data_IF_143205213942
#
_entry.id   IF_143205213942
#
_cell.length_a   1.000
_cell.length_b   1.000
_cell.length_c   1.000
_cell.angle_alpha   90.00
_cell.angle_beta   90.00
_cell.angle_gamma   90.00
#
_symmetry.space_group_name_H-M   'P 1'
#
loop_
_entity.id
_entity.type
_entity.pdbx_description
1 polymer ?
#
# COMPACT_ATOMS: atom_id res chain seq x y z
N UNK A 1 -5.18 14.05 -15.23
CA UNK A 1 -6.05 15.28 -15.22
C UNK A 1 -5.66 15.68 -13.67
N UNK A 2 -5.59 16.76 -12.97
CA UNK A 2 -5.95 17.05 -12.13
C UNK A 2 -7.46 17.01 -11.02
N UNK A 3 -7.53 16.63 -10.12
CA UNK A 3 -8.60 16.48 -9.66
C UNK A 3 -9.93 17.84 -9.39
N UNK A 4 -8.74 19.14 -9.34
CA UNK A 4 -9.45 20.12 -9.35
C UNK A 4 -10.28 20.62 -10.98
N UNK A 5 -9.40 19.98 -12.07
CA UNK A 5 -10.08 20.45 -13.11
C UNK A 5 -10.93 19.83 -13.74
N UNK A 6 -10.90 18.13 -13.01
CA UNK A 6 -12.12 17.20 -13.89
C UNK A 6 -13.48 17.84 -12.67
N UNK A 7 -13.51 17.81 -11.78
CA UNK A 7 -13.96 18.54 -11.40
C UNK A 7 -14.54 19.56 -11.50
N UNK A 8 -14.07 20.73 -11.82
CA UNK A 8 -14.59 21.58 -12.44
C UNK A 8 -15.20 21.58 -13.70
N UNK A 9 -14.79 20.75 -14.40
CA UNK A 9 -15.36 20.39 -16.21
C UNK A 9 -16.57 19.79 -15.75
N UNK A 10 -17.09 19.03 -14.58
CA UNK A 10 -17.87 18.18 -14.21
C UNK A 10 -19.19 19.18 -14.08
N UNK A 11 -18.65 20.35 -12.98
CA UNK A 11 -19.70 21.30 -12.90
C UNK A 11 -19.87 22.17 -14.01
N UNK A 12 -18.80 22.76 -14.81
CA UNK A 12 -19.50 23.09 -15.58
C UNK A 12 -20.15 22.55 -16.81
N UNK A 13 -20.07 21.20 -16.85
CA UNK A 13 -20.47 20.28 -17.69
C UNK A 13 -22.24 20.46 -17.16
N UNK A 14 -22.32 20.91 -15.39
CA UNK A 14 -24.09 20.35 -14.79
C UNK A 14 -24.48 19.01 -14.70
N UNK A 15 -23.18 18.50 -14.56
CA UNK A 15 -23.79 17.02 -13.40
C UNK A 15 -24.41 17.11 -12.05
N UNK A 16 -25.85 16.40 -12.35
CA UNK A 16 -26.52 16.95 -10.96
C UNK A 16 -26.01 15.99 -10.12
N UNK A 17 -25.55 15.03 -9.80
CA UNK A 17 -25.02 13.86 -9.25
C UNK A 17 -23.80 13.46 -9.07
N UNK A 18 -22.64 14.04 -8.27
CA UNK A 18 -21.02 13.47 -8.37
C UNK A 18 -20.94 12.78 -6.92
N UNK A 19 -20.22 11.44 -6.84
CA UNK A 19 -19.92 10.91 -6.02
C UNK A 19 -18.68 11.02 -5.99
N UNK A 20 -17.90 12.16 -4.67
CA UNK A 20 -16.54 11.46 -4.62
C UNK A 20 -15.98 10.19 -3.44
N UNK A 21 -15.03 9.43 -3.89
CA UNK A 21 -14.41 8.38 -3.66
C UNK A 21 -13.23 8.79 -2.15
N UNK A 22 -13.74 8.66 -1.07
CA UNK A 22 -12.29 9.34 -0.48
C UNK A 22 -12.10 9.05 1.31
N UNK A 23 -11.41 8.72 1.40
CA UNK A 23 -11.25 8.75 3.40
C UNK A 23 -10.97 9.74 3.58
N UNK A 24 -10.50 11.37 2.73
CA UNK A 24 -9.75 12.14 2.88
C UNK A 24 -11.14 13.57 3.42
N UNK A 25 -12.57 13.41 3.91
CA UNK A 25 -13.48 14.08 3.96
C UNK A 25 -12.97 15.76 3.94
N UNK A 26 -12.26 15.74 4.90
CA UNK A 26 -11.68 17.15 5.24
C UNK A 26 -10.88 17.98 4.56
N UNK A 27 -10.58 17.67 3.75
CA UNK A 27 -9.12 17.76 2.68
C UNK A 27 -9.96 17.84 1.26
N UNK A 28 -11.27 17.42 0.68
CA UNK A 28 -11.53 17.58 -0.40
C UNK A 28 -12.58 18.93 0.23
N UNK A 29 -13.16 18.57 1.60
CA UNK A 29 -13.97 20.02 1.48
C UNK A 29 -13.13 21.41 1.56
N UNK A 30 -12.11 21.31 2.21
CA UNK A 30 -10.92 22.40 1.73
C UNK A 30 -10.87 22.91 0.80
N UNK A 31 -10.42 21.70 -0.19
CA UNK A 31 -9.87 21.74 -1.42
C UNK A 31 -10.99 22.60 -2.14
N UNK A 32 -12.91 22.05 -2.39
CA UNK A 32 -13.71 22.29 -2.73
C UNK A 32 -13.83 23.83 -2.64
N UNK A 33 -13.77 24.35 -1.18
CA UNK A 33 -13.92 25.68 -0.22
C UNK A 33 -13.15 26.77 -1.13
N UNK A 34 -11.85 26.16 -1.34
CA UNK A 34 -10.85 26.94 -1.79
C UNK A 34 -10.64 27.21 -3.18
N UNK A 35 -10.66 26.31 -4.06
CA UNK A 35 -10.68 25.97 -5.81
C UNK A 35 -12.24 26.24 -6.23
N UNK A 36 -13.58 26.17 -5.91
CA UNK A 36 -14.43 25.99 -6.58
C UNK A 36 -15.26 27.15 -5.94
N UNK A 37 -15.24 27.27 -5.40
CA UNK A 37 -15.80 28.58 -4.67
C UNK A 37 -15.28 30.02 -5.26
N UNK A 38 -14.20 29.62 -5.40
CA UNK A 38 -13.53 31.14 -5.87
C UNK A 38 -13.68 31.27 -7.53
N UNK A 39 -13.35 30.30 -8.16
CA UNK A 39 -13.57 29.72 -9.84
C UNK A 39 -14.61 30.08 -10.55
N UNK A 40 -15.95 29.37 -9.56
CA UNK A 40 -17.36 29.00 -10.30
C UNK A 40 -18.49 30.06 -9.29
N UNK A 41 -18.29 31.14 -8.15
CA UNK A 41 -18.72 32.06 -7.61
C UNK A 41 -20.32 30.76 -6.96
N UNK A 42 -19.67 29.86 -6.53
CA UNK A 42 -21.14 28.93 -5.85
C UNK A 42 -21.38 29.27 -4.65
N UNK A 43 -22.43 29.09 -4.20
CA UNK A 43 -22.38 28.84 -2.66
C UNK A 43 -22.45 27.53 -2.33
N UNK A 44 -21.68 26.99 -1.17
CA UNK A 44 -21.36 25.64 -1.00
C UNK A 44 -22.17 25.38 0.71
N UNK A 45 -23.15 24.30 0.51
CA UNK A 45 -23.81 24.28 2.11
C UNK A 45 -23.42 22.41 2.54
N UNK A 46 -22.66 22.95 3.22
CA UNK A 46 -22.38 20.93 4.15
C UNK A 46 -23.27 21.02 4.95
N UNK A 47 -23.67 19.08 4.72
CA UNK A 47 -24.38 18.56 5.67
C UNK A 47 -24.01 17.45 5.97
N UNK A 48 -24.37 16.68 7.05
CA UNK A 48 -23.96 15.68 7.83
C UNK A 48 -24.56 15.42 8.45
N UNK A 49 -25.46 13.75 8.87
CA UNK A 49 -26.32 12.86 9.88
C UNK A 49 -26.40 13.43 10.86
N UNK A 50 -25.70 13.80 11.68
CA UNK A 50 -25.74 14.42 13.12
C UNK A 50 -25.57 16.00 13.31
N UNK A 51 -25.25 16.28 12.61
CA UNK A 51 -25.65 18.60 12.98
C UNK A 51 -26.31 18.89 11.54
N UNK A 52 -26.92 18.64 11.00
CA UNK A 52 -27.31 18.69 9.68
C UNK A 52 -26.90 19.92 8.76
N UNK A 53 -27.26 20.96 8.34
CA UNK A 53 -26.96 21.77 7.65
C UNK A 53 -26.00 23.07 7.96
N UNK A 54 -24.56 23.13 7.60
CA UNK A 54 -24.18 24.37 8.23
C UNK A 54 -23.46 24.98 6.92
N UNK A 55 -23.59 26.60 7.08
CA UNK A 55 -23.20 27.71 6.31
C UNK A 55 -24.46 28.05 5.63
N UNK A 56 -25.72 27.66 6.50
CA UNK A 56 -26.81 27.54 5.80
C UNK A 56 -27.58 28.81 6.77
N UNK A 57 -26.92 30.48 6.12
CA UNK A 57 -27.55 31.34 6.88
C UNK A 57 -28.86 31.82 7.21
N UNK A 58 -29.64 31.09 6.97
CA UNK A 58 -30.98 31.08 6.92
C UNK A 58 -31.83 30.17 7.66
N UNK A 59 -30.85 28.98 7.98
CA UNK A 59 -31.54 27.55 9.23
C UNK A 59 -30.29 26.39 9.31
N UNK A 60 -29.38 26.91 10.37
CA UNK A 60 -28.13 26.21 10.58
C UNK A 60 -29.01 25.16 11.63
N UNK A 61 -28.53 23.99 11.18
CA UNK A 61 -28.93 22.82 11.87
C UNK A 61 -29.70 22.45 11.29
N UNK A 62 -30.55 22.39 9.72
CA UNK A 62 -31.62 21.91 9.34
C UNK A 62 -31.10 20.43 9.08
N UNK A 63 -32.23 19.84 8.92
CA UNK A 63 -32.36 18.64 8.37
C UNK A 63 -31.24 17.57 8.84
N UNK A 64 -31.07 17.75 10.20
CA UNK A 64 -30.80 17.31 11.19
C UNK A 64 -31.18 15.50 11.64
N UNK A 65 -30.32 14.33 10.62
CA UNK A 65 -30.88 13.12 11.01
C UNK A 65 -32.15 12.97 10.33
N UNK A 66 -32.26 13.40 9.35
CA UNK A 66 -33.49 13.08 8.29
C UNK A 66 -32.44 13.68 6.93
N UNK A 67 -32.30 12.51 6.20
CA UNK A 67 -31.37 12.40 4.59
C UNK A 67 -32.15 13.03 3.38
N UNK A 68 -33.93 12.79 3.77
CA UNK A 68 -34.82 13.05 3.16
C UNK A 68 -34.86 14.95 2.65
N UNK A 69 -34.92 15.51 4.45
CA UNK A 69 -35.15 16.74 4.10
C UNK A 69 -34.00 17.32 3.68
N UNK A 70 -32.56 16.68 3.62
CA UNK A 70 -31.48 17.16 3.24
C UNK A 70 -31.75 17.52 1.93
N UNK A 71 -31.73 16.83 1.09
CA UNK A 71 -32.29 16.38 -0.69
C UNK A 71 -33.79 17.57 -0.75
N UNK A 72 -34.09 17.75 0.22
CA UNK A 72 -35.45 19.45 -0.14
C UNK A 72 -34.90 20.42 -0.03
N UNK A 73 -34.08 20.62 0.78
CA UNK A 73 -33.44 21.93 0.69
C UNK A 73 -33.00 22.08 -0.46
N UNK A 74 -31.82 21.43 -1.53
CA UNK A 74 -31.57 21.58 -2.91
C UNK A 74 -32.68 22.21 -3.73
N UNK A 75 -33.91 21.27 -3.27
CA UNK A 75 -35.35 22.09 -4.40
C UNK A 75 -36.15 23.10 -3.67
N UNK A 76 -35.75 23.50 -2.20
CA UNK A 76 -35.99 25.17 -2.03
C UNK A 76 -35.63 25.78 -2.60
N UNK A 77 -34.40 26.18 -2.17
CA UNK A 77 -33.41 27.25 -3.17
C UNK A 77 -33.80 27.37 -4.79
N UNK A 78 -33.95 28.98 -4.90
CA UNK A 78 -34.38 28.95 -6.02
C UNK A 78 -33.96 28.53 -7.30
N UNK A 79 -34.42 28.47 -8.03
CA UNK A 79 -33.89 27.95 -9.38
C UNK A 79 -32.03 28.18 -10.23
N UNK A 80 -32.18 29.80 -10.10
CA UNK A 80 -31.12 30.19 -10.51
C UNK A 80 -29.59 29.85 -9.79
N UNK A 81 -30.10 29.69 -8.42
CA UNK A 81 -29.33 30.20 -7.60
C UNK A 81 -28.06 29.14 -7.46
N UNK A 82 -26.69 30.19 -7.90
CA UNK A 82 -25.62 28.53 -8.33
C UNK A 82 -25.20 28.13 -6.78
N UNK A 83 -25.20 26.66 -6.82
CA UNK A 83 -24.94 25.95 -5.48
C UNK A 83 -24.21 24.93 -5.58
N UNK A 84 -23.11 24.29 -4.59
CA UNK A 84 -23.00 23.00 -4.46
C UNK A 84 -23.53 22.47 -2.72
N UNK A 85 -24.06 21.42 -2.61
CA UNK A 85 -24.46 20.74 -1.34
C UNK A 85 -23.48 19.65 -1.13
N UNK A 86 -22.65 19.67 -0.56
CA UNK A 86 -21.87 18.60 0.20
C UNK A 86 -22.22 17.46 1.22
N UNK A 87 -22.78 16.24 0.92
CA UNK A 87 -23.60 15.22 1.46
C UNK A 87 -22.93 14.93 2.15
N UNK A 88 -22.65 14.44 3.52
CA UNK A 88 -21.00 13.61 4.29
C UNK A 88 -21.83 12.09 4.53
N UNK A 89 -21.29 11.22 4.28
CA UNK A 89 -21.35 9.85 4.23
C UNK A 89 -22.54 9.60 3.76
N UNK A 90 -23.44 10.18 2.62
CA UNK A 90 -24.96 10.07 2.27
C UNK A 90 -24.86 8.92 1.67
N UNK A 91 -23.87 8.11 1.14
CA UNK A 91 -23.85 7.04 0.37
C UNK A 91 -24.44 5.81 1.28
N UNK A 92 -25.05 6.11 2.72
CA UNK A 92 -25.39 4.60 3.59
C UNK A 92 -26.42 4.55 3.42
N UNK A 93 -27.34 5.98 2.88
CA UNK A 93 -28.52 5.86 2.54
C UNK A 93 -29.37 5.90 1.29
N UNK A 94 -28.31 5.60 0.21
CA UNK A 94 -28.82 5.31 -1.20
C UNK A 94 -29.56 4.26 -1.48
N UNK A 95 -29.69 2.90 -0.24
CA UNK A 95 -30.13 2.11 -0.58
C UNK A 95 -32.19 2.01 -0.05
N UNK A 96 -31.79 3.39 0.21
CA UNK A 96 -33.40 3.91 1.28
C UNK A 96 -34.26 3.89 -0.37
N UNK A 97 -35.64 3.36 -0.63
CA UNK A 97 -36.39 3.61 -1.60
C UNK A 97 -37.31 4.92 -2.16
N UNK A 98 -37.31 5.74 -0.88
CA UNK A 98 -37.53 6.87 -0.77
C UNK A 98 -36.18 7.96 -1.07
N UNK A 99 -35.18 7.57 -0.65
CA UNK A 99 -34.10 8.68 -1.27
C UNK A 99 -33.44 8.20 -2.61
N UNK A 100 -33.61 6.68 -2.82
CA UNK A 100 -33.05 6.99 -4.11
C UNK A 100 -34.39 7.27 -5.61
N UNK A 101 -35.75 7.56 -4.44
CA UNK A 101 -36.59 8.26 -5.30
C UNK A 101 -36.69 9.35 -6.03
N UNK A 102 -35.85 10.09 -4.54
CA UNK A 102 -35.96 11.21 -4.46
C UNK A 102 -35.15 12.09 -5.26
N UNK A 103 -33.41 11.22 -4.93
CA UNK A 103 -32.69 11.52 -5.50
C UNK A 103 -32.83 11.28 -7.32
N UNK A 104 -33.34 10.56 -7.65
CA UNK A 104 -34.05 10.39 -9.38
C UNK A 104 -34.51 11.35 -9.94
N UNK A 105 -35.61 12.34 -8.90
CA UNK A 105 -36.59 13.48 -9.52
C UNK A 105 -35.75 14.56 -9.33
N UNK A 106 -34.73 14.64 -8.21
CA UNK A 106 -34.25 15.91 -8.11
C UNK A 106 -32.74 15.76 -9.35
N UNK A 107 -32.52 15.05 -9.69
CA UNK A 107 -31.40 14.99 -10.85
C UNK A 107 -31.71 15.45 -11.89
N UNK A 108 -33.33 14.89 -12.55
CA UNK A 108 -33.93 15.95 -13.81
C UNK A 108 -34.33 17.30 -13.71
N UNK A 109 -34.19 18.00 -12.06
CA UNK A 109 -34.50 19.24 -12.53
C UNK A 109 -33.21 19.82 -12.44
N UNK A 110 -31.94 19.43 -11.35
CA UNK A 110 -31.22 19.78 -11.41
C UNK A 110 -30.10 20.14 -13.13
N UNK A 111 -30.32 19.26 -13.64
CA UNK A 111 -29.41 19.33 -15.08
C UNK A 111 -29.81 21.04 -15.70
N UNK A 112 -31.12 21.27 -15.34
CA UNK A 112 -31.25 22.78 -15.61
C UNK A 112 -31.14 23.81 -15.00
N UNK A 113 -30.57 23.45 -14.05
CA UNK A 113 -29.99 24.67 -12.83
C UNK A 113 -28.92 24.42 -12.69
N UNK A 114 -28.15 25.49 -11.71
CA UNK A 114 -26.71 25.31 -11.87
C UNK A 114 -26.05 25.23 -10.15
N UNK A 115 -26.85 23.72 -10.05
CA UNK A 115 -26.85 23.05 -9.11
C UNK A 115 -26.36 21.60 -9.01
N UNK A 116 -25.24 21.13 -8.18
CA UNK A 116 -24.93 20.12 -8.05
C UNK A 116 -24.91 19.70 -6.92
N UNK A 117 -25.21 18.19 -6.60
CA UNK A 117 -25.00 17.41 -5.32
C UNK A 117 -23.91 16.83 -5.28
N UNK A 118 -22.98 16.82 -4.27
CA UNK A 118 -21.26 16.23 -3.90
C UNK A 118 -21.65 15.25 -3.24
N UNK A 119 -21.89 14.02 -2.81
CA UNK A 119 -21.64 12.62 -2.03
C UNK A 119 -19.93 12.25 -1.61
N UNK A 120 -19.76 12.31 -0.78
CA UNK A 120 -18.58 12.42 0.19
C UNK A 120 -18.69 11.15 0.41
N UNK A 121 -18.03 10.23 0.38
CA UNK A 121 -17.89 8.94 1.00
C UNK A 121 -16.61 7.56 1.25
N UNK A 122 -16.51 7.30 1.86
CA UNK A 122 -15.33 6.34 1.25
C UNK A 122 -15.60 4.44 1.01
N UNK A 123 -16.81 4.42 0.58
CA UNK A 123 -17.08 3.08 0.74
C UNK A 123 -18.12 3.57 -1.14
N UNK A 124 -17.59 2.80 -2.16
CA UNK A 124 -18.70 2.53 -3.30
C UNK A 124 -20.05 2.09 -2.93
N UNK A 125 -20.72 2.23 -2.39
CA UNK A 125 -22.25 1.17 -2.24
C UNK A 125 -23.16 2.09 -3.00
N UNK A 126 -23.18 2.29 -4.12
CA UNK A 126 -24.24 2.46 -4.93
C UNK A 126 -24.85 1.46 -5.69
N UNK A 127 -26.58 1.96 -5.57
CA UNK A 127 -27.64 0.74 -5.85
C UNK A 127 -28.04 1.06 -7.76
N UNK A 128 -27.73 -0.13 -8.31
CA UNK A 128 -27.49 -0.49 -9.68
C UNK A 128 -28.42 0.73 -10.65
N UNK A 129 -29.60 0.76 -9.65
CA UNK A 129 -30.50 1.81 -10.71
C UNK A 129 -30.18 3.79 -10.36
N UNK A 130 -28.68 3.91 -9.54
CA UNK A 130 -28.58 5.02 -9.72
C UNK A 130 -27.23 5.05 -10.60
N UNK A 131 -26.82 4.40 -11.17
CA UNK A 131 -25.66 3.87 -11.88
C UNK A 131 -25.03 5.12 -12.88
N UNK A 132 -26.75 5.61 -13.83
CA UNK A 132 -26.57 6.32 -14.70
C UNK A 132 -26.49 7.82 -14.75
N UNK A 133 -27.07 7.80 -12.86
CA UNK A 133 -27.27 9.64 -12.35
C UNK A 133 -25.80 9.73 -11.46
N UNK A 134 -24.96 9.08 -11.08
CA UNK A 134 -23.98 9.22 -10.31
C UNK A 134 -22.67 9.41 -10.93
N UNK A 135 -22.20 10.22 -11.09
CA UNK A 135 -20.89 10.34 -11.89
C UNK A 135 -19.80 10.40 -10.62
N UNK A 136 -18.96 9.20 -10.54
CA UNK A 136 -18.10 9.06 -9.75
C UNK A 136 -16.72 9.29 -9.66
N UNK A 137 -16.22 9.96 -8.55
CA UNK A 137 -14.82 10.95 -9.00
C UNK A 137 -13.60 10.22 -8.05
N UNK A 138 -12.56 9.58 -7.87
CA UNK A 138 -11.51 9.42 -7.29
C UNK A 138 -11.09 10.41 -6.85
N UNK A 139 -10.90 10.82 -5.41
CA UNK A 139 -9.84 11.52 -4.79
C UNK A 139 -8.88 10.98 -4.08
N UNK A 140 -7.98 10.66 -4.54
CA UNK A 140 -6.41 10.10 -4.01
C UNK A 140 -5.61 10.85 -2.62
N UNK A 141 -5.33 9.38 -2.32
CA UNK A 141 -4.53 10.59 -1.40
C UNK A 141 -3.39 11.06 -1.39
N UNK A 142 -2.69 11.85 -0.45
CA UNK A 142 -1.28 13.00 -0.89
C UNK A 142 -0.64 12.31 -1.85
N UNK A 143 0.01 13.60 -2.91
CA UNK A 143 1.14 12.30 -3.85
C UNK A 143 2.25 13.25 -3.09
N UNK A 144 3.23 12.66 -3.53
CA UNK A 144 4.61 13.06 -3.10
C UNK A 144 5.00 14.53 -2.46
N UNK A 145 4.76 15.22 -3.59
CA UNK A 145 4.52 16.69 -4.01
C UNK A 145 4.03 17.40 -2.63
N UNK A 146 2.74 17.03 -2.82
CA UNK A 146 1.91 17.73 -1.62
C UNK A 146 2.19 17.37 -0.25
N UNK A 147 3.10 15.85 0.16
CA UNK A 147 3.17 15.57 1.48
C UNK A 147 4.32 16.51 1.64
N UNK A 148 5.51 16.60 0.70
CA UNK A 148 6.82 17.36 0.82
C UNK A 148 6.47 18.86 1.46
N UNK A 149 5.16 19.28 0.86
CA UNK A 149 5.03 20.58 0.65
C UNK A 149 4.51 20.93 2.06
N UNK A 150 3.29 19.96 2.89
CA UNK A 150 3.04 19.85 4.53
C UNK A 150 3.95 19.67 5.11
N UNK A 151 4.71 18.55 4.74
CA UNK A 151 5.72 18.27 6.26
C UNK A 151 7.01 19.63 6.00
N UNK A 152 7.43 20.35 5.01
CA UNK A 152 8.05 21.37 5.16
C UNK A 152 7.07 22.94 5.88
N UNK A 153 5.89 22.65 5.89
CA UNK A 153 5.00 23.60 6.25
C UNK A 153 5.51 23.45 7.84
N UNK A 154 5.29 22.97 8.21
CA UNK A 154 4.93 21.93 9.63
C UNK A 154 6.52 22.28 10.19
N UNK A 155 6.97 22.17 9.45
CA UNK A 155 8.80 21.92 9.99
C UNK A 155 8.98 23.48 9.92
N UNK A 156 8.87 23.87 9.62
CA UNK A 156 9.20 25.63 9.41
C UNK A 156 7.95 26.49 10.60
N UNK A 157 6.75 25.56 10.79
CA UNK A 157 5.99 26.36 11.44
C UNK A 157 6.46 26.05 13.09
N UNK A 158 7.08 25.18 13.25
CA UNK A 158 7.69 24.67 14.47
C UNK A 158 9.19 25.04 14.92
N UNK A 159 10.27 25.62 14.10
CA UNK A 159 11.42 26.60 13.49
C UNK A 159 12.41 24.80 14.07
N UNK A 160 12.21 23.38 13.26
CA UNK A 160 12.87 22.93 13.24
C UNK A 160 14.31 22.68 12.40
N UNK A 161 15.22 22.10 12.41
CA UNK A 161 16.24 21.90 11.28
C UNK A 161 16.27 20.47 10.51
N UNK A 162 15.96 20.36 9.66
CA UNK A 162 15.95 18.83 9.33
C UNK A 162 16.72 18.57 7.77
N UNK A 163 17.78 17.46 8.01
CA UNK A 163 18.35 17.12 6.51
C UNK A 163 17.54 17.19 5.66
N UNK A 164 17.72 17.29 4.38
CA UNK A 164 17.38 17.26 3.36
C UNK A 164 17.18 15.75 2.99
N UNK A 165 18.33 15.18 3.22
CA UNK A 165 18.10 13.76 2.85
C UNK A 165 16.89 12.70 3.85
N UNK A 166 17.32 13.39 4.76
CA UNK A 166 15.34 13.00 5.80
C UNK A 166 14.65 13.18 5.79
N UNK A 167 14.53 14.80 5.44
CA UNK A 167 13.01 14.65 4.92
C UNK A 167 12.44 14.47 3.59
N UNK A 168 13.43 13.92 2.18
CA UNK A 168 13.24 12.50 1.41
C UNK A 168 12.45 11.76 1.86
N UNK A 169 13.28 10.96 3.07
CA UNK A 169 13.04 9.65 3.26
C UNK A 169 11.87 9.88 3.83
N UNK A 170 11.72 10.55 4.94
CA UNK A 170 9.98 11.09 5.62
C UNK A 170 9.20 11.05 4.40
N UNK A 171 9.42 12.06 3.56
CA UNK A 171 8.14 12.72 2.65
C UNK A 171 7.90 10.77 1.79
N UNK A 172 8.97 10.33 1.47
CA UNK A 172 8.47 8.94 1.15
C UNK A 172 7.67 7.54 2.09
N UNK A 173 8.45 7.79 3.12
CA UNK A 173 7.63 6.47 4.59
C UNK A 173 5.98 7.51 4.95
N UNK A 174 5.49 8.39 4.39
CA UNK A 174 4.44 8.88 4.63
C UNK A 174 3.58 9.09 3.29
N UNK A 175 4.35 8.40 2.17
CA UNK A 175 3.35 8.41 1.27
C UNK A 175 1.95 7.08 1.03
N UNK A 176 0.87 7.24 1.07
CA UNK A 176 0.25 5.89 1.35
C UNK A 176 -0.80 6.29 2.77
N UNK A 177 -0.57 7.38 3.39
CA UNK A 177 -1.13 8.09 4.26
C UNK A 177 -2.36 8.70 4.28
N UNK A 178 -3.28 8.91 4.62
CA UNK A 178 -3.97 10.47 4.69
C UNK A 178 -3.13 11.41 5.63
N UNK A 179 -3.32 12.94 4.78
CA UNK A 179 -2.73 13.90 5.07
C UNK A 179 -2.88 14.10 7.08
N UNK A 180 -4.43 14.15 7.41
CA UNK A 180 -4.68 13.93 8.81
C UNK A 180 -3.38 12.97 9.81
N UNK A 181 -3.21 11.70 9.07
CA UNK A 181 -2.70 10.92 10.01
C UNK A 181 -1.05 11.02 9.73
N UNK A 182 -0.87 11.72 8.89
CA UNK A 182 0.54 12.30 8.58
C UNK A 182 0.85 13.41 10.10
N UNK A 183 0.16 14.68 10.08
CA UNK A 183 0.24 15.24 11.40
C UNK A 183 -0.11 14.32 12.48
N UNK A 184 -0.86 13.70 12.61
CA UNK A 184 -0.89 13.25 13.81
C UNK A 184 0.53 12.51 14.37
N UNK A 185 0.99 11.83 13.46
CA UNK A 185 2.39 10.91 13.66
C UNK A 185 3.81 11.91 14.04
N UNK A 186 2.78 13.42 13.05
CA UNK A 186 4.63 13.91 13.19
C UNK A 186 4.58 14.54 14.58
N UNK A 187 3.31 15.10 14.98
CA UNK A 187 2.99 15.76 16.32
C UNK A 187 3.17 14.82 17.51
N UNK A 188 2.75 13.54 17.63
CA UNK A 188 3.64 12.35 18.05
C UNK A 188 5.37 12.22 18.44
N UNK A 189 5.90 12.66 16.93
CA UNK A 189 7.18 12.10 16.83
C UNK A 189 7.94 13.69 18.13
N UNK A 190 7.37 14.73 17.03
CA UNK A 190 7.64 16.18 17.55
C UNK A 190 7.69 16.41 19.29
N UNK A 191 6.48 15.91 19.61
CA UNK A 191 6.17 15.81 21.03
C UNK A 191 6.91 14.60 22.37
N UNK A 192 7.48 14.03 21.18
CA UNK A 192 8.04 12.82 22.25
C UNK A 192 9.84 13.15 21.80
N UNK A 193 10.20 13.20 20.36
CA UNK A 193 11.62 13.66 20.45
C UNK A 193 12.58 15.14 20.72
N UNK A 194 11.20 15.73 20.32
CA UNK A 194 11.75 17.15 19.52
C UNK A 194 12.59 17.52 18.53
N UNK A 195 13.02 16.05 17.87
CA UNK A 195 13.84 16.11 16.32
C UNK A 195 13.27 15.52 15.95
N UNK A 196 13.58 15.81 14.59
CA UNK A 196 12.94 14.59 13.35
C UNK A 196 14.58 13.72 12.81
N UNK A 197 14.61 12.51 12.95
CA UNK A 197 16.04 11.60 12.78
C UNK A 197 14.90 10.59 11.76
N UNK A 198 16.24 9.59 11.90
CA UNK A 198 15.94 8.47 11.63
C UNK A 198 14.93 7.17 11.95
N UNK A 199 14.52 7.71 13.45
CA UNK A 199 13.89 7.00 14.14
C UNK A 199 12.44 7.37 14.20
N UNK A 200 12.50 8.38 13.45
CA UNK A 200 11.10 9.01 13.37
C UNK A 200 10.48 8.48 12.15
N UNK A 201 11.07 7.98 10.76
CA UNK A 201 10.79 7.03 9.85
C UNK A 201 10.30 5.61 10.45
N UNK A 202 10.84 5.18 11.43
CA UNK A 202 10.76 3.91 12.15
C UNK A 202 9.08 3.86 12.40
N UNK A 203 8.96 5.05 13.41
CA UNK A 203 7.51 5.03 14.15
C UNK A 203 6.56 5.45 12.88
N UNK A 204 6.70 6.00 11.91
CA UNK A 204 5.60 6.40 10.74
C UNK A 204 5.59 4.59 9.72
N UNK A 205 6.75 3.83 9.79
CA UNK A 205 6.53 2.85 9.28
C UNK A 205 5.76 1.73 10.42
N UNK A 206 5.77 1.98 11.69
CA UNK A 206 4.72 1.34 12.55
C UNK A 206 3.42 1.54 12.32
N UNK A 207 3.18 3.19 12.18
CA UNK A 207 1.52 3.83 11.98
C UNK A 207 1.31 2.89 10.78
N UNK A 208 1.82 2.74 9.44
CA UNK A 208 1.44 2.00 8.43
C UNK A 208 1.29 0.24 9.17
N UNK A 209 1.77 -0.06 9.98
CA UNK A 209 2.18 -1.54 10.26
C UNK A 209 0.13 -1.84 10.80
N UNK A 210 -0.42 -0.37 11.60
CA UNK A 210 -1.56 -0.38 11.77
C UNK A 210 -2.71 -0.69 10.47
N UNK A 211 -1.82 -0.07 9.69
CA UNK A 211 -3.39 -0.09 8.59
C UNK A 211 -3.61 -1.10 7.87
N UNK A 212 -2.30 -1.72 8.41
CA UNK A 212 -1.90 -3.30 7.49
C UNK A 212 -2.69 -4.35 8.41
N UNK A 213 -2.53 -4.23 9.99
CA UNK A 213 -3.18 -5.33 10.46
C UNK A 213 -4.63 -5.20 10.32
N UNK A 214 -5.52 -4.30 9.85
CA UNK A 214 -6.79 -4.25 9.77
C UNK A 214 -7.17 -4.86 8.41
N UNK A 215 -6.30 -5.35 7.68
CA UNK A 215 -6.15 -6.43 6.68
C UNK A 215 -6.10 -7.61 6.96
N UNK A 216 -6.88 -9.22 7.30
CA UNK A 216 -6.57 -10.29 7.72
C UNK A 216 -5.75 -11.19 6.74
N UNK A 217 -5.68 -10.09 5.53
CA UNK A 217 -5.14 -11.23 4.61
C UNK A 217 -3.30 -10.72 4.45
N UNK A 218 -2.93 -9.68 4.78
CA UNK A 218 -1.77 -9.02 4.75
C UNK A 218 -1.08 -8.68 5.97
N UNK A 219 -0.29 -9.64 6.04
CA UNK A 219 0.88 -9.00 7.55
C UNK A 219 2.00 -8.00 7.15
N UNK A 220 1.99 -7.43 8.16
CA UNK A 220 3.17 -6.31 7.86
C UNK A 220 4.26 -7.23 8.66
N UNK A 221 5.64 -7.18 8.10
CA UNK A 221 6.57 -7.72 9.11
C UNK A 221 7.92 -6.81 9.02
N UNK A 222 8.41 -6.08 10.46
CA UNK A 222 9.10 -5.46 10.49
C UNK A 222 10.81 -6.19 10.04
N UNK A 223 11.79 -5.03 9.36
CA UNK A 223 12.35 -5.53 8.89
C UNK A 223 14.21 -5.39 9.30
N UNK A 224 14.68 -6.17 10.30
CA UNK A 224 16.34 -6.01 10.81
C UNK A 224 17.10 -6.38 10.35
N UNK A 225 16.63 -7.35 9.32
CA UNK A 225 17.69 -8.35 8.00
C UNK A 225 18.77 -7.14 6.94
N UNK A 226 19.96 -7.19 6.83
CA UNK A 226 20.63 -6.66 5.77
C UNK A 226 21.24 -7.33 5.08
N UNK A 227 21.35 -7.01 3.92
CA UNK A 227 21.50 -7.34 2.50
C UNK A 227 23.10 -7.94 2.62
N UNK A 228 24.02 -7.75 3.60
CA UNK A 228 25.43 -7.80 3.87
C UNK A 228 25.40 -9.14 4.50
N UNK A 229 24.40 -9.79 5.36
CA UNK A 229 23.84 -10.74 6.12
C UNK A 229 23.30 -12.14 4.89
N UNK A 230 23.40 -12.16 4.05
CA UNK A 230 23.46 -12.86 2.90
C UNK A 230 23.93 -13.74 2.06
N UNK A 231 24.94 -14.52 2.37
CA UNK A 231 26.46 -14.99 1.86
C UNK A 231 25.91 -15.43 0.38
N UNK A 232 26.78 -14.67 -0.61
CA UNK A 232 27.02 -15.22 -2.18
C UNK A 232 26.02 -14.44 -2.93
N UNK A 233 24.99 -14.60 -4.26
CA UNK A 233 23.82 -13.84 -4.55
C UNK A 233 24.61 -12.52 -5.10
N UNK A 234 25.88 -12.29 -5.85
CA UNK A 234 26.27 -11.04 -6.06
C UNK A 234 25.68 -10.44 -7.19
N UNK A 235 25.13 -11.16 -8.06
CA UNK A 235 24.12 -11.18 -9.10
C UNK A 235 22.94 -10.19 -8.82
N UNK A 236 22.17 -10.62 -7.71
CA UNK A 236 21.34 -10.73 -7.26
C UNK A 236 21.64 -9.00 -6.24
N UNK A 237 22.48 -9.25 -5.67
CA UNK A 237 22.51 -7.52 -5.36
C UNK A 237 23.18 -6.49 -6.10
N UNK A 238 23.84 -6.62 -6.92
CA UNK A 238 24.33 -5.78 -8.17
C UNK A 238 22.81 -5.24 -9.05
N UNK A 239 21.57 -6.39 -8.92
CA UNK A 239 20.93 -5.69 -9.44
C UNK A 239 19.94 -5.03 -8.88
N UNK A 240 19.84 -5.60 -7.39
CA UNK A 240 19.12 -4.55 -6.39
C UNK A 240 19.72 -2.84 -6.46
N UNK A 241 20.76 -2.92 -6.52
CA UNK A 241 21.86 -1.72 -5.91
C UNK A 241 21.21 -1.07 -7.24
N UNK A 242 21.09 -1.31 -8.55
CA UNK A 242 21.03 -0.68 -9.89
C UNK A 242 19.52 -0.16 -9.52
N UNK A 243 18.42 -0.72 -8.65
CA UNK A 243 17.29 -0.24 -8.93
C UNK A 243 16.44 -0.11 -7.65
N UNK A 244 17.64 0.30 -6.75
CA UNK A 244 17.32 1.17 -5.21
C UNK A 244 16.64 2.40 -5.46
N UNK A 245 17.07 3.24 -6.26
CA UNK A 245 16.80 4.76 -6.65
C UNK A 245 15.36 4.71 -7.98
N UNK A 246 14.66 3.71 -8.17
CA UNK A 246 14.03 4.06 -9.24
C UNK A 246 12.53 4.03 -8.86
N UNK A 247 12.16 4.15 -7.20
CA UNK A 247 10.93 4.38 -6.96
C UNK A 247 11.00 6.09 -6.58
N UNK A 248 11.45 7.07 -7.08
CA UNK A 248 11.79 7.75 -6.71
C UNK A 248 11.72 9.05 -7.82
N UNK A 249 10.91 10.14 -7.38
CA UNK A 249 10.44 11.37 -8.42
C UNK A 249 11.44 11.22 -10.12
N UNK A 250 12.87 11.54 -9.45
CA UNK A 250 14.18 11.43 -10.66
C UNK A 250 13.98 10.10 -11.66
N UNK A 251 13.76 9.04 -11.45
CA UNK A 251 13.55 8.02 -12.21
C UNK A 251 12.44 8.02 -13.03
N UNK A 252 11.16 9.11 -12.19
CA UNK A 252 9.78 9.05 -13.16
C UNK A 252 10.08 10.36 -13.83
N UNK A 253 11.16 11.18 -14.07
CA UNK A 253 11.25 12.85 -14.63
C UNK A 253 12.17 12.09 -15.89
N UNK A 254 13.06 10.91 -15.23
CA UNK A 254 14.24 10.60 -16.36
C UNK A 254 13.35 9.16 -17.37
N UNK A 255 12.06 8.60 -17.12
CA UNK A 255 10.97 7.88 -18.39
C UNK A 255 11.24 6.40 -17.70
N UNK A 256 11.84 6.28 -16.46
CA UNK A 256 11.97 4.88 -15.99
C UNK A 256 10.87 4.16 -15.66
N UNK A 257 10.32 3.03 -16.22
CA UNK A 257 9.15 2.15 -15.85
C UNK A 257 9.45 2.06 -14.07
N UNK A 258 8.13 1.96 -13.19
CA UNK A 258 8.70 1.40 -11.84
C UNK A 258 8.67 -0.23 -11.81
N UNK A 259 10.00 -0.43 -11.42
CA UNK A 259 10.41 -2.06 -11.17
C UNK A 259 8.77 -2.84 -11.25
N UNK A 260 8.59 -3.98 -11.39
CA UNK A 260 7.35 -4.79 -11.13
C UNK A 260 7.72 -5.91 -10.09
N UNK A 261 8.65 -6.96 -10.10
CA UNK A 261 8.90 -7.70 -8.91
C UNK A 261 10.28 -8.15 -9.76
N UNK A 262 10.45 -9.40 -8.78
CA UNK A 262 11.34 -10.15 -8.91
C UNK A 262 10.79 -11.55 -8.21
N UNK A 263 11.28 -13.07 -9.17
CA UNK A 263 10.92 -14.56 -8.60
C UNK A 263 12.29 -15.03 -7.92
N UNK A 264 12.39 -15.44 -6.90
CA UNK A 264 13.50 -15.85 -6.32
C UNK A 264 12.97 -18.03 -6.94
N UNK A 265 13.90 -18.59 -7.34
CA UNK A 265 13.26 -19.97 -7.74
C UNK A 265 14.97 -20.47 -7.05
N UNK A 266 14.57 -21.89 -6.58
CA UNK A 266 15.72 -22.65 -5.70
C UNK A 266 14.85 -23.17 -4.31
N UNK A 267 16.25 -24.16 -4.35
CA UNK A 267 16.40 -25.25 -3.06
C UNK A 267 15.87 -24.59 -1.48
N UNK A 268 14.91 -25.02 -0.84
CA UNK A 268 15.00 -24.81 0.67
C UNK A 268 15.94 -24.56 1.41
N UNK A 269 16.20 -23.77 2.07
CA UNK A 269 17.20 -23.00 2.74
C UNK A 269 18.29 -21.92 2.22
N UNK A 270 18.09 -22.11 0.89
CA UNK A 270 19.22 -21.00 0.08
C UNK A 270 19.00 -19.54 0.26
N UNK A 271 18.20 -19.18 1.46
CA UNK A 271 17.94 -18.37 1.87
C UNK A 271 16.89 -16.82 1.05
N UNK A 272 15.79 -17.02 0.19
CA UNK A 272 14.64 -16.63 -0.78
C UNK A 272 14.33 -15.79 0.32
N UNK A 273 13.49 -16.27 1.20
CA UNK A 273 12.52 -15.50 2.10
C UNK A 273 13.65 -14.19 2.80
N UNK A 274 14.95 -14.50 3.28
CA UNK A 274 16.17 -13.97 3.81
C UNK A 274 16.32 -12.80 2.86
N UNK A 275 16.32 -13.37 1.73
CA UNK A 275 16.85 -11.99 0.65
C UNK A 275 15.46 -11.06 0.56
N UNK A 276 13.88 -11.57 0.56
CA UNK A 276 12.87 -10.63 0.50
C UNK A 276 12.73 -9.58 1.13
N UNK A 277 13.09 -10.03 3.01
CA UNK A 277 13.55 -9.08 3.93
C UNK A 277 14.66 -8.02 4.20
N UNK A 278 15.79 -8.32 3.55
CA UNK A 278 16.86 -7.51 3.26
C UNK A 278 16.44 -6.75 2.11
N UNK A 279 15.42 -7.02 1.27
CA UNK A 279 15.17 -6.18 0.19
C UNK A 279 14.48 -4.98 0.68
N UNK A 280 13.87 -5.33 1.31
CA UNK A 280 12.69 -4.17 2.20
C UNK A 280 13.83 -3.42 3.01
N UNK A 281 14.50 -3.97 3.91
CA UNK A 281 15.34 -3.24 4.65
C UNK A 281 16.49 -1.83 3.78
N UNK A 282 17.16 -2.93 2.86
CA UNK A 282 18.02 -2.13 1.64
C UNK A 282 17.60 -0.86 1.36
N UNK A 283 15.90 -0.63 1.08
CA UNK A 283 15.50 -0.33 0.54
C UNK A 283 14.44 1.15 0.84
N UNK A 284 14.83 0.69 2.37
CA UNK A 284 13.62 1.51 3.18
C UNK A 284 12.11 1.30 2.96
N UNK A 285 12.01 0.54 2.64
CA UNK A 285 9.88 -0.22 2.34
C UNK A 285 9.42 -0.75 3.06
N UNK A 286 7.79 -0.42 3.25
CA UNK A 286 7.64 -1.24 4.09
C UNK A 286 7.56 -2.82 3.74
N UNK A 287 7.45 -3.96 4.28
CA UNK A 287 7.41 -5.30 3.73
C UNK A 287 5.80 -5.71 4.39
N UNK A 288 5.41 -6.32 2.97
CA UNK A 288 3.76 -6.78 3.27
C UNK A 288 3.75 -8.53 3.00
N UNK A 289 3.67 -9.07 3.78
CA UNK A 289 3.48 -10.62 3.82
C UNK A 289 2.43 -10.88 3.39
N UNK A 290 1.78 -11.41 1.92
CA UNK A 290 0.56 -12.38 1.81
C UNK A 290 0.52 -13.08 2.63
N UNK A 291 -0.63 -13.88 3.44
CA UNK A 291 -0.77 -14.70 3.81
C UNK A 291 -1.93 -16.04 2.68
N UNK A 292 -1.42 -16.54 2.33
CA UNK A 292 -1.44 -17.43 1.14
C UNK A 292 -2.84 -18.12 1.72
N UNK A 293 -2.78 -18.95 2.48
CA UNK A 293 -3.63 -19.75 3.61
C UNK A 293 -5.34 -19.09 3.89
N UNK A 294 -4.90 -17.46 4.13
CA UNK A 294 -6.08 -16.41 4.27
C UNK A 294 -7.12 -16.12 2.59
N UNK A 295 -6.05 -16.31 1.79
CA UNK A 295 -6.51 -15.85 0.40
C UNK A 295 -7.36 -16.95 0.00
N UNK A 296 -7.42 -17.97 0.27
CA UNK A 296 -8.03 -19.15 -0.50
C UNK A 296 -9.00 -20.24 0.65
N UNK A 297 -8.47 -19.40 2.04
CA UNK A 297 -9.56 -19.66 3.14
C UNK A 297 -11.03 -19.30 3.13
N UNK A 298 -11.94 -20.22 2.40
CA UNK A 298 -13.53 -19.43 2.72
C UNK A 298 -14.34 -20.18 1.37
N UNK A 299 -15.37 -19.43 1.47
CA UNK A 299 -16.58 -19.93 1.12
C UNK A 299 -15.95 -19.38 -0.59
N UNK A 300 -16.54 -20.24 -2.07
CA UNK A 300 -16.25 -19.72 -2.95
C UNK A 300 -16.35 -18.48 -3.93
N UNK A 301 -16.10 -17.40 -4.31
CA UNK A 301 -15.74 -16.09 -4.69
C UNK A 301 -15.47 -15.11 -3.60
N UNK A 302 -15.12 -15.86 -2.70
CA UNK A 302 -14.41 -14.96 -1.36
C UNK A 302 -13.05 -14.39 -1.71
N UNK A 303 -12.42 -16.04 -2.53
CA UNK A 303 -10.84 -15.36 -3.03
C UNK A 303 -10.31 -14.54 -3.88
N UNK A 304 -11.35 -13.87 -4.16
CA UNK A 304 -11.33 -13.35 -5.65
C UNK A 304 -11.45 -11.67 -5.18
N UNK A 305 -12.46 -11.59 -4.35
CA UNK A 305 -12.81 -10.43 -4.16
C UNK A 305 -11.39 -9.81 -2.40
N UNK A 306 -11.15 -11.03 -1.88
CA UNK A 306 -9.72 -10.84 -1.06
C UNK A 306 -8.69 -10.62 -1.63
N UNK A 307 -8.36 -11.12 -2.76
CA UNK A 307 -7.04 -10.57 -3.70
C UNK A 307 -7.31 -8.91 -3.78
N UNK A 308 -8.38 -8.88 -4.38
CA UNK A 308 -8.45 -7.24 -4.78
C UNK A 308 -8.45 -6.42 -3.71
N UNK A 309 -9.44 -7.00 -2.20
CA UNK A 309 -8.60 -6.17 -1.29
C UNK A 309 -7.17 -6.19 -1.03
N UNK A 310 -6.61 -7.08 -0.96
CA UNK A 310 -5.01 -7.00 -0.69
C UNK A 310 -3.99 -6.17 -1.97
N UNK A 311 -4.63 -5.86 -3.25
CA UNK A 311 -3.97 -5.18 -3.78
C UNK A 311 -4.29 -4.04 -4.13
N UNK A 312 -5.55 -3.66 -3.42
CA UNK A 312 -6.42 -1.97 -3.23
C UNK A 312 -5.38 -1.65 -1.66
N UNK A 313 -4.92 -2.41 -0.58
CA UNK A 313 -4.56 -1.98 0.16
C UNK A 313 -2.66 -1.98 -0.17
N UNK A 314 -2.06 -2.97 -0.59
CA UNK A 314 -0.38 -2.83 -1.35
C UNK A 314 -0.39 -1.59 -2.35
N UNK A 315 -1.42 -0.92 -3.16
CA UNK A 315 -1.42 0.49 -3.67
C UNK A 315 -1.52 1.48 -2.93
N UNK A 316 -2.10 1.53 -1.80
CA UNK A 316 -3.00 2.27 -0.70
C UNK A 316 -1.17 2.58 0.03
N UNK A 317 -0.70 1.73 -0.09
CA UNK A 317 0.17 1.67 1.09
C UNK A 317 2.05 1.98 0.21
N UNK A 318 1.96 1.89 -1.04
CA UNK A 318 2.81 2.03 -1.71
C UNK A 318 3.35 3.13 -2.03
N UNK A 319 5.00 3.69 -1.72
CA UNK A 319 5.80 2.36 -2.34
C UNK A 319 6.03 1.41 -1.24
N UNK A 320 5.64 -0.01 -1.44
CA UNK A 320 5.82 -1.16 -0.71
C UNK A 320 6.68 -2.14 -1.38
N UNK A 321 6.54 -3.06 -0.74
CA UNK A 321 7.22 -4.59 -1.30
C UNK A 321 6.43 -5.56 -0.88
N UNK A 322 5.56 -6.25 -2.01
CA UNK A 322 4.87 -7.40 -1.52
C UNK A 322 5.63 -8.81 -1.31
N UNK A 323 5.36 -9.39 -0.24
CA UNK A 323 6.39 -10.68 -0.30
C UNK A 323 5.29 -11.99 -0.32
N UNK A 324 5.21 -12.66 -1.43
CA UNK A 324 4.48 -13.98 -1.76
C UNK A 324 5.38 -15.07 -1.12
N UNK A 325 4.87 -15.58 0.01
CA UNK A 325 5.94 -17.30 -0.08
C UNK A 325 5.11 -18.26 -0.83
N UNK A 326 6.11 -19.14 -1.10
CA UNK A 326 5.72 -20.59 -2.32
C UNK A 326 4.83 -19.76 -2.88
N UNK A 327 5.22 -19.28 -3.68
CA UNK A 327 3.77 -19.00 -4.72
C UNK A 327 3.64 -20.36 -5.75
N UNK A 328 4.48 -21.41 -5.61
CA UNK A 328 4.00 -23.28 -6.61
C UNK A 328 3.25 -23.17 -5.43
N UNK A 329 3.39 -22.98 -4.41
CA UNK A 329 1.81 -24.17 -3.58
C UNK A 329 0.62 -23.25 -3.95
N UNK A 330 0.85 -21.56 -3.59
CA UNK A 330 -0.37 -20.73 -3.75
C UNK A 330 -1.16 -21.09 -4.84
N UNK A 331 -0.35 -21.57 -5.89
CA UNK A 331 -0.80 -21.39 -7.62
C UNK A 331 -0.83 -22.67 -8.28
N UNK A 332 0.24 -24.12 -7.40
CA UNK A 332 -0.18 -24.80 -8.28
C UNK A 332 -1.11 -25.77 -8.96
N UNK A 333 -0.83 -26.21 -10.13
CA UNK A 333 -2.34 -26.68 -11.20
C UNK A 333 -2.45 -28.18 -10.05
N UNK A 334 -2.49 -28.44 -9.12
CA UNK A 334 -3.10 -29.89 -8.61
C UNK A 334 -4.75 -29.77 -9.13
N UNK A 335 -4.85 -30.20 -10.12
CA UNK A 335 -6.12 -31.21 -10.91
C UNK A 335 -7.31 -31.77 -9.50
N UNK A 336 -6.42 -32.03 -8.19
CA UNK A 336 -7.52 -33.14 -7.67
C UNK A 336 -8.20 -32.50 -6.48
N UNK A 337 -8.32 -31.02 -6.13
CA UNK A 337 -9.47 -30.58 -5.66
C UNK A 337 -10.50 -29.62 -6.05
N UNK A 338 -11.79 -30.16 -6.04
CA UNK A 338 -13.06 -29.68 -6.98
C UNK A 338 -12.63 -27.80 -7.37
N UNK A 339 -12.03 -27.14 -6.68
CA UNK A 339 -11.54 -25.73 -6.52
C UNK A 339 -10.49 -25.37 -7.67
N UNK A 340 -10.26 -26.22 -8.55
CA UNK A 340 -9.66 -25.47 -9.72
C UNK A 340 -9.94 -24.28 -10.15
N UNK A 341 -11.29 -24.49 -10.66
CA UNK A 341 -11.55 -22.97 -11.07
C UNK A 341 -11.89 -21.79 -10.10
N UNK A 342 -11.88 -21.19 -9.22
CA UNK A 342 -11.56 -20.58 -8.38
C UNK A 342 -9.88 -19.83 -8.54
N UNK A 343 -8.89 -21.09 -7.87
CA UNK A 343 -7.48 -20.49 -8.17
C UNK A 343 -6.90 -19.98 -9.55
N UNK A 344 -7.65 -20.77 -10.26
CA UNK A 344 -7.06 -19.98 -11.78
C UNK A 344 -7.65 -18.61 -12.05
N UNK A 345 -8.90 -18.23 -11.63
CA UNK A 345 -9.33 -16.86 -11.58
C UNK A 345 -8.72 -16.01 -10.61
N UNK A 346 -8.12 -16.48 -9.71
CA UNK A 346 -7.29 -15.62 -8.72
C UNK A 346 -5.69 -15.42 -9.09
N UNK A 347 -5.33 -16.22 -9.62
CA UNK A 347 -4.36 -16.55 -10.75
C UNK A 347 -4.21 -15.09 -11.83
N UNK A 348 -5.19 -15.38 -12.80
CA UNK A 348 -5.35 -14.89 -13.95
C UNK A 348 -5.65 -13.03 -13.41
N UNK A 349 -6.34 -12.64 -12.13
CA UNK A 349 -6.55 -11.71 -11.95
C UNK A 349 -5.01 -10.94 -11.36
N UNK A 350 -4.25 -11.53 -10.46
CA UNK A 350 -3.09 -11.53 -9.92
C UNK A 350 -2.68 -11.28 -11.04
N UNK A 351 -2.11 -12.10 -11.92
CA UNK A 351 -0.93 -11.80 -13.29
C UNK A 351 -1.49 -10.56 -14.26
N UNK A 352 -2.78 -10.04 -14.32
CA UNK A 352 -3.65 -8.44 -15.14
C UNK A 352 -2.54 -8.01 -13.97
N UNK A 353 -3.08 -7.55 -12.73
CA UNK A 353 -3.01 -6.64 -12.03
C UNK A 353 -0.72 -6.51 -12.05
N UNK A 354 -0.05 -7.28 -11.80
CA UNK A 354 1.15 -7.49 -12.04
C UNK A 354 1.81 -6.86 -13.25
N UNK A 355 0.99 -7.07 -14.43
CA UNK A 355 1.00 -6.83 -15.76
C UNK A 355 1.02 -5.09 -15.72
N UNK A 356 0.10 -5.04 -15.52
CA UNK A 356 -0.70 -3.52 -15.51
C UNK A 356 -0.63 -2.42 -14.68
N UNK A 357 -0.14 -2.73 -13.15
CA UNK A 357 0.18 -2.04 -12.43
C UNK A 357 1.06 -0.87 -12.48
N UNK A 358 0.37 0.33 -12.13
CA UNK A 358 0.72 1.90 -12.39
C UNK A 358 1.98 1.70 -11.13
N UNK A 359 1.22 1.45 -9.48
CA UNK A 359 1.50 1.46 -8.32
C UNK A 359 2.80 1.39 -8.18
N UNK A 360 4.01 2.05 -7.61
CA UNK A 360 4.83 1.63 -6.96
C UNK A 360 5.08 0.20 -5.79
N UNK A 361 4.42 -0.77 -6.32
CA UNK A 361 4.37 -1.81 -5.29
C UNK A 361 5.29 -3.13 -6.02
N UNK A 362 6.41 -3.27 -5.45
CA UNK A 362 7.40 -4.53 -6.74
C UNK A 362 6.86 -5.39 -5.40
N UNK A 363 7.12 -6.52 -6.41
CA UNK A 363 6.68 -7.95 -5.81
C UNK A 363 7.84 -8.71 -5.78
N UNK A 364 8.25 -9.17 -4.18
CA UNK A 364 9.14 -10.20 -4.27
C UNK A 364 8.26 -11.30 -3.87
N UNK A 365 8.43 -12.74 -5.31
CA UNK A 365 7.88 -14.08 -5.16
C UNK A 365 9.04 -14.98 -4.72
N UNK A 366 8.67 -15.63 -3.90
CA UNK A 366 9.41 -17.50 -3.85
C UNK A 366 8.63 -18.66 -4.41
N UNK A 367 9.74 -19.27 -4.95
CA UNK A 367 9.43 -20.66 -5.25
C UNK A 367 10.47 -21.62 -5.17
N UNK A 368 10.05 -23.15 -4.50
CA UNK A 368 10.91 -23.83 -4.07
C UNK A 368 10.90 -24.83 -5.26
N UNK A 369 10.12 -25.00 -6.46
CA UNK A 369 9.74 -25.67 -7.36
C UNK A 369 9.23 -25.27 -8.70
N UNK A 370 9.85 -24.85 -9.65
CA UNK A 370 9.76 -24.24 -10.86
C UNK A 370 8.39 -24.71 -12.01
N UNK A 371 8.63 -26.17 -11.97
CA UNK A 371 7.60 -27.07 -12.81
C UNK A 371 6.49 -26.83 -12.18
N UNK A 372 6.37 -26.33 -10.85
CA UNK A 372 4.32 -26.63 -9.94
C UNK A 372 4.20 -25.23 -11.27
N UNK A 373 5.23 -24.40 -11.07
CA UNK A 373 4.36 -22.58 -11.27
C UNK A 373 3.69 -22.62 -12.88
N UNK A 374 2.58 -22.12 -12.94
CA UNK A 374 2.33 -21.36 -14.05
C UNK A 374 2.47 -21.01 -15.27
N UNK A 375 3.28 -20.96 -16.51
CA UNK A 375 3.91 -20.75 -17.69
C UNK A 375 3.50 -18.84 -17.52
N UNK A 376 2.46 -18.82 -16.98
CA UNK A 376 2.13 -17.12 -17.23
C UNK A 376 2.41 -16.45 -16.44
N UNK A 377 2.94 -17.00 -15.09
CA UNK A 377 4.00 -16.59 -14.11
C UNK A 377 5.57 -15.93 -14.66
N UNK A 378 5.96 -16.76 -15.47
CA UNK A 378 6.96 -17.42 -15.89
C UNK A 378 7.75 -15.72 -17.27
N UNK A 379 6.80 -16.00 -18.01
CA UNK A 379 6.31 -15.44 -19.30
C UNK A 379 6.95 -14.02 -18.82
N UNK A 380 8.13 -13.47 -19.75
CA UNK A 380 8.84 -12.46 -19.66
C UNK A 380 7.32 -10.91 -19.42
N UNK A 381 7.70 -10.02 -19.09
CA UNK A 381 6.35 -8.96 -18.61
C UNK A 381 5.94 -9.04 -17.64
N UNK A 382 6.04 -10.03 -16.86
CA UNK A 382 5.39 -10.27 -15.17
C UNK A 382 6.43 -9.90 -14.07
N UNK A 383 7.52 -10.26 -14.24
CA UNK A 383 8.27 -9.97 -12.67
C UNK A 383 9.59 -9.20 -14.08
N UNK A 384 10.28 -8.64 -13.43
CA UNK A 384 10.91 -8.22 -14.23
C UNK A 384 12.78 -8.85 -14.22
N UNK A 385 12.75 -9.65 -13.26
CA UNK A 385 13.58 -10.74 -13.46
C UNK A 385 13.65 -11.96 -12.42
N UNK A 386 13.92 -13.22 -12.62
CA UNK A 386 13.90 -14.61 -12.17
C UNK A 386 15.53 -14.93 -12.27
N UNK A 387 15.31 -15.30 -10.71
CA UNK A 387 16.74 -15.58 -10.18
C UNK A 387 16.75 -16.78 -9.53
N UNK A 388 17.81 -17.74 -9.79
CA UNK A 388 17.62 -19.30 -9.17
C UNK A 388 18.93 -19.09 -8.74
N UNK A 389 18.50 -19.51 -7.08
CA UNK A 389 19.27 -19.59 -6.07
C UNK A 389 19.24 -21.43 -6.03
N UNK A 390 20.88 -21.57 -6.32
CA UNK A 390 21.67 -22.99 -6.37
C UNK A 390 21.99 -23.04 -4.34
N UNK A 391 22.17 -24.25 -4.05
CA UNK A 391 23.24 -24.43 -2.98
C UNK A 391 24.50 -23.88 -2.98
N UNK A 392 24.61 -23.60 -2.27
CA UNK A 392 25.90 -22.21 -2.50
C UNK A 392 27.44 -23.34 -2.55
N UNK A 393 27.91 -22.56 -3.29
CA UNK A 393 29.74 -23.15 -3.66
C UNK A 393 30.29 -22.75 -2.44
N UNK A 394 31.39 -23.52 -2.72
CA UNK A 394 32.82 -22.99 -1.69
C UNK A 394 32.99 -22.23 -1.19
N UNK A 395 33.15 -21.32 -1.48
CA UNK A 395 33.42 -19.61 -1.48
C UNK A 395 32.07 -19.16 -1.14
N UNK A 396 31.11 -19.23 -1.34
CA UNK A 396 29.87 -18.40 -0.55
C UNK A 396 29.30 -19.31 0.70
N UNK A 397 29.51 -20.61 0.86
CA UNK A 397 30.04 -21.49 2.41
C UNK A 397 30.64 -20.78 2.94
N UNK A 398 32.20 -20.28 2.59
CA UNK A 398 32.61 -19.59 3.57
C UNK A 398 32.56 -18.28 4.22
N UNK A 399 31.61 -17.78 3.23
CA UNK A 399 30.60 -16.27 3.79
C UNK A 399 30.25 -16.85 4.59
N UNK A 400 29.33 -17.93 4.22
CA UNK A 400 27.70 -18.06 5.07
C UNK A 400 28.44 -18.24 6.89
N UNK A 401 29.33 -19.06 6.55
CA UNK A 401 29.77 -19.54 7.96
C UNK A 401 30.37 -18.12 8.61
N UNK A 402 31.11 -17.35 7.93
CA UNK A 402 31.34 -15.74 8.34
C UNK A 402 30.71 -15.45 8.93
N UNK A 403 29.54 -15.06 8.37
CA UNK A 403 28.24 -14.14 9.28
C UNK A 403 27.52 -14.71 9.56
N UNK A 404 27.32 -16.31 9.79
CA UNK A 404 26.48 -16.61 11.21
C UNK A 404 27.61 -17.23 12.37
N UNK A 405 28.97 -17.32 12.38
CA UNK A 405 29.87 -17.00 13.50
C UNK A 405 29.90 -15.97 14.24
N UNK A 406 30.06 -14.82 13.00
CA UNK A 406 30.32 -13.65 14.03
C UNK A 406 29.13 -13.00 14.21
N UNK A 407 27.88 -13.32 14.06
CA UNK A 407 26.85 -13.05 14.66
C UNK A 407 26.24 -13.75 16.11
N UNK A 408 27.10 -15.04 16.27
CA UNK A 408 26.92 -15.87 17.62
C UNK A 408 28.21 -15.60 18.28
N UNK A 409 29.04 -15.46 17.78
CA UNK A 409 30.97 -14.89 18.61
C UNK A 409 31.40 -13.73 17.56
N UNK A 410 30.88 -12.60 18.44
CA UNK A 410 31.58 -11.46 17.75
C UNK A 410 33.18 -11.24 17.50
N UNK A 411 33.26 -11.57 19.27
CA UNK A 411 35.05 -11.55 19.41
C UNK A 411 35.64 -12.66 19.39
N UNK A 412 35.33 -13.62 18.59
CA UNK A 412 35.86 -14.91 18.18
C UNK A 412 35.82 -15.34 17.05
N UNK A 413 35.32 -14.98 16.17
CA UNK A 413 34.97 -14.78 14.78
C UNK A 413 36.33 -15.53 13.87
N UNK A 414 37.47 -15.09 14.40
CA UNK A 414 38.25 -14.82 13.34
C UNK A 414 39.48 -16.29 13.91
N UNK A 415 39.01 -17.15 14.59
CA UNK A 415 39.66 -17.96 15.37
C UNK A 415 39.27 -19.56 13.93
N UNK A 416 38.30 -19.31 13.60
CA UNK A 416 37.55 -20.56 12.96
C UNK A 416 38.26 -20.44 11.27
N UNK A 417 38.44 -21.80 11.04
CA UNK A 417 38.71 -21.61 9.79
C UNK A 417 37.98 -22.47 8.97
N UNK A 418 37.43 -21.28 8.06
CA UNK A 418 36.19 -21.38 7.00
C UNK A 418 36.30 -22.51 6.00
N UNK A 419 38.13 -22.28 5.28
CA UNK A 419 37.61 -22.76 4.25
C UNK A 419 37.79 -24.45 4.79
N UNK A 420 37.81 -25.03 6.01
CA UNK A 420 38.09 -26.56 6.18
C UNK A 420 36.39 -26.42 6.34
N UNK A 421 36.26 -25.50 7.24
CA UNK A 421 34.45 -25.99 7.47
C UNK A 421 33.85 -26.21 6.14
N UNK A 422 33.92 -24.84 4.93
CA UNK A 422 33.49 -24.94 4.16
C UNK A 422 33.56 -26.15 2.99
N UNK A 423 34.78 -26.70 3.27
CA UNK A 423 35.09 -28.50 2.94
C UNK A 423 34.26 -29.12 3.16
N UNK A 424 34.03 -29.63 4.50
CA UNK A 424 33.33 -30.52 5.28
C UNK A 424 31.45 -30.52 4.88
N UNK A 425 31.53 -29.30 4.62
CA UNK A 425 29.68 -28.58 4.61
C UNK A 425 29.10 -29.12 2.85
N UNK A 426 30.08 -29.75 1.94
CA UNK A 426 29.40 -29.96 1.17
C UNK A 426 28.05 -30.07 0.29
N UNK A 427 27.32 -29.48 -0.06
CA UNK A 427 25.88 -29.81 -0.61
C UNK A 427 24.96 -28.91 0.29
N UNK A 428 25.64 -28.36 1.93
CA UNK A 428 25.04 -27.96 2.70
C UNK A 428 24.16 -26.64 2.01
N UNK A 429 23.11 -26.41 2.55
CA UNK A 429 22.27 -25.16 1.92
C UNK A 429 22.70 -24.29 2.93
N UNK A 430 22.81 -22.73 3.07
CA UNK A 430 22.70 -21.88 4.10
C UNK A 430 21.80 -22.14 5.61
N UNK A 431 20.46 -22.87 5.78
CA UNK A 431 20.10 -23.04 6.88
C UNK A 431 20.65 -23.88 7.33
N UNK A 432 21.35 -25.35 6.25
CA UNK A 432 21.60 -26.35 7.10
C UNK A 432 23.24 -25.56 7.70
N UNK A 433 23.99 -25.19 7.41
CA UNK A 433 24.68 -24.51 7.74
C UNK A 433 24.93 -23.76 9.34
N UNK A 434 23.45 -22.83 9.09
CA UNK A 434 23.31 -22.09 10.44
C UNK A 434 22.59 -23.14 11.30
N UNK A 435 22.22 -24.24 10.84
CA UNK A 435 21.85 -25.32 12.04
C UNK A 435 23.20 -25.89 12.57
N UNK A 436 23.67 -26.39 11.58
CA UNK A 436 25.27 -27.20 12.29
C UNK A 436 25.90 -25.96 13.24
N UNK A 437 26.11 -24.69 13.05
CA UNK A 437 26.77 -24.18 14.04
C UNK A 437 25.86 -23.67 15.56
N UNK A 438 24.83 -23.75 15.42
CA UNK A 438 23.61 -24.03 16.51
C UNK A 438 24.11 -25.22 17.39
N UNK A 439 23.62 -26.57 16.80
CA UNK A 439 24.31 -27.92 17.33
C UNK A 439 25.45 -27.89 18.03
N UNK A 440 26.54 -27.37 17.15
CA UNK A 440 28.07 -27.42 17.90
C UNK A 440 28.23 -26.40 19.33
N UNK A 441 27.22 -25.62 18.75
CA UNK A 441 27.25 -24.44 20.25
C UNK A 441 26.14 -25.44 21.40
N UNK A 442 25.16 -25.95 21.00
CA UNK A 442 24.53 -26.77 21.90
C UNK A 442 25.40 -27.92 22.58
N UNK A 443 25.88 -28.93 21.83
CA UNK A 443 27.59 -29.26 22.57
C UNK A 443 28.67 -28.93 23.42
N UNK A 444 28.81 -27.77 22.55
CA UNK A 444 29.88 -27.08 23.50
C UNK A 444 29.60 -26.57 24.96
N UNK A 445 27.96 -26.00 25.22
CA UNK A 445 27.21 -25.99 26.19
C UNK A 445 27.37 -26.47 26.89
N UNK A 446 26.64 -28.07 26.55
CA UNK A 446 26.66 -29.28 27.79
C UNK A 446 27.98 -29.91 28.04
N UNK A 447 28.70 -29.64 27.31
CA UNK A 447 30.17 -30.49 27.55
C UNK A 447 31.07 -29.03 28.63
N UNK A 448 30.17 -28.02 28.74
CA UNK A 448 31.20 -26.96 29.90
C UNK A 448 31.64 -26.26 29.03
N UNK A 449 32.40 -26.36 28.08
CA UNK A 449 34.14 -25.87 26.72
C UNK A 449 33.38 -24.81 26.23
N UNK A 450 34.02 -24.02 26.25
CA UNK A 450 33.66 -22.70 24.87
C UNK A 450 33.50 -23.22 23.81
N UNK A 451 32.82 -22.70 22.92
CA UNK A 451 32.58 -22.92 21.49
C UNK A 451 33.60 -22.74 20.56
#
# INVERSE_FOLDING_TARGET
MKFTDELTLLLKARYPIIYINTIEEDRVEYIIRKYIKTSLNRSIYSWDFIDGYTNNPNNEGFAKRNPVQALELVERLTAQTPALFLLKDFNRFLTDVSISRKLKNISRILKLQPKTIIIIGSELNIPKELYDLITILQFQLPVESEINYELKRLIESLNIQIDPQILESLTRACQGLSLERIRRVLSRIIATYKTIDENSIKLLLNEKKQIISQTEILEYWSVDETISKIGGVDNLKNWLKKRKTSFGIQASNYGLPTPRGLLLVGIQGTGKSLTAKAIANEWQLPLLKLDVGKLFGGIVGESESRLRQMIQVAETISPCILWIDEIDKAFSNNNNTGDSGTSNRVLATFISWLSEKTKPVFVVATANNVDLLPLEIIRKGRFDEIFFLDLPQKQEREQIFKIHIQEFRPNRWELFDYSKLAQLSEAFSGAEIRQSIIEAMYHAFYEKREF
#
